data_IF_582767307621
#
_entry.id   IF_582767307621
#
_cell.length_a   1.000
_cell.length_b   1.000
_cell.length_c   1.000
_cell.angle_alpha   90.00
_cell.angle_beta   90.00
_cell.angle_gamma   90.00
#
_symmetry.space_group_name_H-M   'P 1'
#
loop_
_entity.id
_entity.type
_entity.pdbx_description
1 polymer ?
#
# COMPACT_ATOMS: atom_id res chain seq x y z
N UNK A 1 -5.89 -14.98 -9.28
CA UNK A 1 -4.82 -14.61 -8.30
C UNK A 1 -3.83 -13.71 -8.52
N UNK A 2 -3.89 -12.07 -7.78
CA UNK A 2 -2.63 -11.03 -7.50
C UNK A 2 -1.27 -11.52 -7.12
N UNK A 3 -0.29 -10.56 -7.23
CA UNK A 3 1.05 -10.94 -6.83
C UNK A 3 1.12 -10.79 -5.47
N UNK A 4 -0.03 -10.22 -4.67
CA UNK A 4 0.15 -10.26 -3.22
C UNK A 4 -0.65 -11.54 -2.51
N UNK A 5 -1.87 -12.70 -3.18
CA UNK A 5 -1.57 -13.73 -2.96
C UNK A 5 -1.06 -14.33 -3.19
N UNK A 6 -0.32 -14.57 -4.19
CA UNK A 6 0.72 -15.76 -5.10
C UNK A 6 1.70 -15.58 -4.06
N UNK A 7 2.92 -14.60 -2.93
CA UNK A 7 3.67 -14.32 -2.46
C UNK A 7 3.26 -15.18 -1.23
N UNK A 8 2.33 -14.78 -0.54
CA UNK A 8 1.86 -15.17 0.84
C UNK A 8 1.76 -16.95 0.39
N UNK A 9 1.28 -17.18 -0.28
CA UNK A 9 1.32 -19.01 -0.97
C UNK A 9 2.36 -19.68 -1.23
N UNK A 10 3.07 -18.85 -1.95
CA UNK A 10 4.32 -19.67 -2.05
C UNK A 10 5.38 -19.89 -0.92
N UNK A 11 5.65 -19.08 0.05
CA UNK A 11 6.39 -19.14 0.99
C UNK A 11 5.42 -20.14 2.43
N UNK A 12 4.01 -20.16 2.09
CA UNK A 12 3.62 -20.72 3.05
C UNK A 12 3.74 -21.02 5.04
N UNK A 13 3.29 -21.84 6.13
CA UNK A 13 3.20 -21.58 6.76
C UNK A 13 2.46 -20.66 7.39
N UNK A 14 2.93 -19.55 8.28
CA UNK A 14 2.32 -18.65 8.55
C UNK A 14 1.75 -17.58 7.61
N UNK A 15 2.78 -16.94 6.12
CA UNK A 15 2.56 -16.74 5.06
C UNK A 15 1.61 -16.97 5.02
N UNK A 16 0.32 -17.82 4.83
CA UNK A 16 -0.67 -18.32 4.31
C UNK A 16 -2.25 -18.13 5.51
N UNK A 17 -1.77 -17.36 6.90
CA UNK A 17 -2.74 -17.03 7.97
C UNK A 17 -3.14 -15.98 8.14
N UNK A 18 -3.90 -15.45 8.94
CA UNK A 18 -3.93 -14.28 9.20
C UNK A 18 -2.97 -13.83 10.07
N UNK A 19 -2.27 -14.41 10.40
CA UNK A 19 -1.06 -14.45 11.40
C UNK A 19 0.14 -14.62 10.43
N UNK A 20 0.04 -13.56 9.27
CA UNK A 20 1.41 -14.26 8.20
C UNK A 20 2.28 -12.56 8.82
N UNK A 21 1.89 -11.85 9.68
CA UNK A 21 2.80 -11.30 10.12
C UNK A 21 3.96 -11.37 11.25
N UNK A 22 3.90 -13.07 11.53
CA UNK A 22 4.91 -13.75 12.33
C UNK A 22 5.53 -14.05 11.89
N UNK A 23 5.80 -13.93 10.30
CA UNK A 23 6.92 -14.28 9.28
C UNK A 23 7.74 -12.84 8.75
N UNK A 24 8.78 -13.29 9.04
CA UNK A 24 9.95 -11.85 9.00
C UNK A 24 9.65 -11.47 7.48
N UNK A 25 9.67 -12.51 6.03
CA UNK A 25 9.04 -12.69 5.07
C UNK A 25 8.09 -11.28 5.08
N UNK A 26 7.11 -11.11 5.76
CA UNK A 26 5.91 -10.54 5.63
C UNK A 26 6.19 -8.86 5.33
N UNK A 27 6.85 -8.52 6.00
CA UNK A 27 7.41 -7.11 5.88
C UNK A 27 8.14 -6.90 4.34
N UNK A 28 9.23 -7.14 3.96
CA UNK A 28 9.82 -7.47 2.90
C UNK A 28 8.86 -7.36 1.70
N UNK A 29 7.82 -8.65 1.66
CA UNK A 29 6.26 -8.75 0.66
C UNK A 29 5.93 -7.31 0.50
N UNK A 30 5.38 -7.12 1.98
CA UNK A 30 4.46 -5.54 2.08
C UNK A 30 5.18 -4.60 1.73
N UNK A 31 6.73 -4.20 2.16
CA UNK A 31 7.33 -3.29 1.27
C UNK A 31 7.03 -3.15 -0.22
N UNK A 32 7.40 -3.89 -0.68
CA UNK A 32 7.29 -4.39 -1.72
C UNK A 32 5.77 -3.86 -3.07
N UNK A 33 4.94 -4.68 -1.96
CA UNK A 33 3.54 -3.78 -2.44
C UNK A 33 3.46 -2.76 -2.36
N UNK A 34 3.69 -1.97 -1.56
CA UNK A 34 3.99 -0.58 -0.78
C UNK A 34 4.84 -0.18 -2.15
N UNK A 35 5.53 -0.29 -2.61
CA UNK A 35 6.43 0.17 -3.86
C UNK A 35 6.03 0.03 -4.98
N UNK A 36 4.77 -0.74 -5.61
CA UNK A 36 4.35 -0.80 -6.60
C UNK A 36 3.25 -0.01 -6.94
N UNK A 37 2.34 0.37 -5.21
CA UNK A 37 1.35 0.98 -4.89
C UNK A 37 2.13 2.64 -5.51
N UNK A 38 3.36 2.62 -5.17
CA UNK A 38 3.57 4.25 -5.04
C UNK A 38 4.81 4.25 -6.78
N UNK A 39 4.39 3.58 -7.37
CA UNK A 39 4.96 3.40 -8.56
C UNK A 39 4.26 3.66 -9.32
N UNK A 40 2.95 2.85 -9.44
CA UNK A 40 1.23 3.35 -9.78
C UNK A 40 0.77 4.76 -9.81
N UNK A 41 1.15 5.39 -8.57
CA UNK A 41 0.73 6.66 -8.07
C UNK A 41 1.20 7.82 -9.20
N UNK A 42 2.66 7.68 -9.13
CA UNK A 42 3.47 8.01 -10.00
C UNK A 42 3.52 7.68 -11.52
N UNK A 43 2.66 7.49 -11.98
CA UNK A 43 2.25 7.07 -13.00
C UNK A 43 2.92 6.22 -13.80
N UNK A 44 4.22 5.45 -13.02
CA UNK A 44 5.32 4.95 -13.31
C UNK A 44 5.13 3.24 -13.38
N UNK A 45 5.67 2.28 -14.45
CA UNK A 45 5.83 1.04 -14.78
C UNK A 45 7.28 0.80 -14.00
N UNK A 46 7.46 -0.98 -14.04
CA UNK A 46 8.53 -1.72 -13.42
C UNK A 46 9.43 -1.51 -14.76
N UNK A 47 9.22 -1.03 -15.57
CA UNK A 47 9.56 -0.94 -17.00
C UNK A 47 10.91 0.47 -17.14
N UNK A 48 9.39 1.17 -16.38
CA UNK A 48 10.46 2.61 -16.06
C UNK A 48 11.47 2.62 -14.91
N UNK A 49 11.53 1.57 -13.83
CA UNK A 49 12.28 1.43 -12.78
C UNK A 49 13.45 0.73 -13.17
N UNK A 50 13.68 0.07 -14.43
CA UNK A 50 15.03 -0.64 -14.80
C UNK A 50 15.71 0.64 -16.00
N UNK A 51 15.29 1.83 -15.90
CA UNK A 51 16.13 2.73 -16.69
C UNK A 51 17.04 3.32 -15.45
N UNK A 52 17.59 2.68 -14.68
CA UNK A 52 18.04 3.57 -13.52
C UNK A 52 19.20 3.85 -13.35
N UNK A 53 20.08 4.66 -14.56
CA UNK A 53 21.06 5.09 -15.00
C UNK A 53 20.83 6.52 -15.29
N UNK A 54 19.80 6.86 -15.89
CA UNK A 54 19.49 8.10 -16.18
C UNK A 54 18.13 9.19 -15.53
N UNK A 55 17.16 8.32 -15.41
CA UNK A 55 15.99 9.11 -15.33
C UNK A 55 16.09 9.46 -13.60
N UNK A 56 16.41 10.66 -13.36
CA UNK A 56 16.18 11.49 -12.56
C UNK A 56 14.74 11.58 -12.18
N UNK A 57 14.14 10.75 -11.27
CA UNK A 57 13.26 10.06 -10.49
C UNK A 57 12.45 11.75 -10.37
N UNK A 58 12.95 12.97 -10.15
CA UNK A 58 12.81 14.36 -9.35
C UNK A 58 11.96 14.55 -10.88
N UNK A 59 11.58 14.27 -11.88
CA UNK A 59 10.37 14.36 -13.01
C UNK A 59 9.24 14.06 -13.03
N UNK A 60 9.20 12.76 -12.29
CA UNK A 60 7.89 12.18 -12.26
C UNK A 60 6.88 13.00 -11.23
N UNK A 61 6.18 13.61 -12.04
CA UNK A 61 5.41 14.56 -10.85
C UNK A 61 4.12 13.25 -10.20
N UNK A 62 3.61 13.16 -9.42
CA UNK A 62 2.68 12.30 -9.05
C UNK A 62 1.38 12.60 -10.29
N UNK A 63 0.96 11.34 -10.91
CA UNK A 63 0.12 11.46 -11.51
C UNK A 63 -0.89 12.43 -10.42
N UNK A 64 -1.60 13.48 -9.88
CA UNK A 64 -2.61 14.14 -9.28
C UNK A 64 -3.81 13.79 -9.09
N UNK A 65 -3.92 12.58 -10.25
CA UNK A 65 -5.52 12.24 -10.60
C UNK A 65 -5.19 10.64 -9.60
N UNK A 66 -4.31 9.78 -9.77
CA UNK A 66 -4.06 8.83 -8.96
C UNK A 66 -3.54 9.10 -7.59
N UNK A 67 -2.72 10.11 -7.06
CA UNK A 67 -2.26 9.65 -5.71
C UNK A 67 -3.36 9.92 -4.50
N UNK A 68 -5.00 10.49 -4.60
CA UNK A 68 -5.88 10.42 -3.49
C UNK A 68 -6.67 9.49 -4.40
N UNK A 69 -6.84 8.64 -5.29
CA UNK A 69 -7.72 7.58 -5.77
C UNK A 69 -8.12 6.37 -4.74
N UNK A 70 -8.99 6.59 -4.08
CA UNK A 70 -9.38 5.94 -3.00
C UNK A 70 -10.76 5.39 -3.66
N UNK A 71 -11.10 3.97 -3.32
CA UNK A 71 -12.22 3.36 -3.71
C UNK A 71 -12.62 1.92 -2.66
N UNK A 72 -13.88 1.03 -1.88
CA UNK A 72 -14.02 0.09 -1.41
C UNK A 72 -15.22 0.32 -0.70
N UNK A 73 -15.41 -0.79 0.05
CA UNK A 73 -16.51 -1.05 0.92
C UNK A 73 -15.23 -0.76 2.26
N UNK A 74 -15.50 -0.38 3.43
CA UNK A 74 -14.94 -0.34 4.75
C UNK A 74 -14.91 -1.59 5.70
N UNK A 75 -15.72 -2.83 5.10
CA UNK A 75 -15.96 -4.39 5.52
C UNK A 75 -15.65 -5.30 4.65
N UNK A 76 -15.10 -6.36 4.74
CA UNK A 76 -14.84 -7.24 3.82
C UNK A 76 -16.10 -8.33 3.72
N UNK A 77 -16.56 -8.47 2.65
CA UNK A 77 -18.26 -9.13 2.75
C UNK A 77 -17.59 -10.61 3.08
N UNK A 78 -16.75 -11.20 3.32
CA UNK A 78 -17.02 -12.33 4.20
C UNK A 78 -17.47 -12.05 5.46
N UNK A 79 -17.00 -10.86 6.00
CA UNK A 79 -17.13 -10.89 7.52
C UNK A 79 -18.75 -10.04 7.76
N UNK A 80 -18.96 -9.15 6.57
CA UNK A 80 -20.33 -8.30 6.44
C UNK A 80 -20.70 -8.67 4.91
N UNK A 81 -22.00 -9.11 4.82
CA UNK A 81 -22.32 -8.95 3.49
C UNK A 81 -22.35 -7.40 2.74
N UNK A 82 -22.78 -6.60 3.56
CA UNK A 82 -23.18 -5.05 3.40
C UNK A 82 -21.82 -4.85 2.84
N UNK A 83 -20.80 -5.15 3.32
CA UNK A 83 -19.74 -4.34 3.13
C UNK A 83 -19.16 -3.13 3.95
N UNK A 84 -20.46 -2.54 4.67
CA UNK A 84 -20.43 -1.23 5.52
C UNK A 84 -20.80 -0.41 4.65
N UNK A 85 -20.24 1.12 5.38
CA UNK A 85 -19.99 2.42 4.79
C UNK A 85 -19.51 2.22 3.64
N UNK A 86 -18.85 2.82 2.75
CA UNK A 86 -18.03 2.96 1.40
C UNK A 86 -16.89 3.55 1.85
N UNK A 87 -15.94 2.82 1.38
CA UNK A 87 -14.55 3.92 1.85
C UNK A 87 -14.30 5.32 1.51
N UNK A 88 -13.42 6.22 2.48
CA UNK A 88 -13.55 7.53 2.30
C UNK A 88 -12.28 7.61 2.74
N UNK A 89 -11.26 8.87 1.67
CA UNK A 89 -10.06 9.07 2.46
C UNK A 89 -10.09 9.84 3.94
N UNK A 90 -11.61 9.92 3.99
CA UNK A 90 -11.25 10.35 5.56
C UNK A 90 -11.62 9.95 6.36
N UNK A 91 -12.15 8.62 6.31
CA UNK A 91 -11.90 7.17 7.18
C UNK A 91 -10.36 7.10 7.95
N UNK A 92 -11.02 6.56 9.29
CA UNK A 92 -9.91 7.00 10.41
C UNK A 92 -8.99 5.74 10.13
N UNK A 93 -7.90 5.15 10.11
CA UNK A 93 -7.67 3.97 10.76
C UNK A 93 -6.85 4.20 12.21
N UNK A 94 -7.19 2.81 12.88
CA UNK A 94 -6.11 2.32 13.99
C UNK A 94 -5.21 1.67 13.72
N UNK A 95 -3.79 2.41 13.59
CA UNK A 95 -2.48 1.20 13.43
C UNK A 95 -2.45 0.36 15.32
N UNK A 96 -3.51 -0.16 15.97
CA UNK A 96 -3.81 -0.68 16.97
C UNK A 96 -2.94 0.23 18.21
N UNK A 97 -2.49 1.47 17.82
CA UNK A 97 -1.43 1.85 19.37
C UNK A 97 -0.47 1.54 18.69
N UNK A 98 -0.12 1.11 18.09
CA UNK A 98 1.33 0.64 17.81
C UNK A 98 2.70 1.31 17.60
N UNK A 99 2.68 2.55 16.34
CA UNK A 99 3.31 3.85 16.23
C UNK A 99 2.95 4.68 15.73
N UNK A 100 1.27 5.10 15.49
CA UNK A 100 0.63 6.39 15.49
C UNK A 100 -0.31 6.18 15.91
N UNK A 101 -0.58 7.44 16.08
CA UNK A 101 -2.40 7.74 16.60
C UNK A 101 -2.78 7.38 15.56
N UNK A 102 -4.71 7.57 15.89
CA UNK A 102 -5.24 6.98 14.57
C UNK A 102 -5.62 8.58 13.97
N UNK A 103 -5.47 7.57 12.48
CA UNK A 103 -4.69 8.45 11.26
C UNK A 103 -6.09 8.67 10.33
N UNK A 104 -6.19 9.53 9.20
CA UNK A 104 -6.73 9.59 8.22
C UNK A 104 -6.39 9.21 7.71
N UNK A 105 -6.90 8.42 6.54
CA UNK A 105 -6.46 7.79 5.36
C UNK A 105 -5.57 8.37 3.82
N UNK A 106 -6.19 10.06 3.97
CA UNK A 106 -5.86 10.97 2.99
C UNK A 106 -4.22 11.13 3.39
N UNK A 107 -3.85 11.11 4.62
CA UNK A 107 -2.41 11.13 5.46
C UNK A 107 -1.49 10.30 4.84
N UNK A 108 -2.02 8.90 4.91
CA UNK A 108 -1.48 8.13 4.40
C UNK A 108 -1.08 7.85 2.89
N UNK A 109 -1.93 8.28 1.81
CA UNK A 109 -1.72 8.48 0.69
C UNK A 109 -0.59 8.75 -0.03
N UNK A 110 0.69 9.97 0.82
CA UNK A 110 1.98 10.42 -0.19
C UNK A 110 3.06 9.99 1.11
N UNK A 111 3.86 9.29 0.56
CA UNK A 111 5.19 8.66 1.45
C UNK A 111 5.97 9.81 1.69
N UNK A 112 5.76 11.19 0.53
CA UNK A 112 7.07 12.62 0.73
C UNK A 112 6.35 13.35 2.11
N UNK A 113 4.99 13.09 2.13
CA UNK A 113 4.53 13.80 3.28
C UNK A 113 3.43 13.63 4.60
N UNK A 114 4.04 14.41 6.03
CA UNK A 114 3.48 13.97 6.75
C UNK A 114 2.65 13.47 7.46
N UNK A 115 2.96 12.42 7.67
CA UNK A 115 3.69 12.00 8.85
C UNK A 115 4.41 10.67 8.12
N UNK A 116 4.37 10.61 6.89
CA UNK A 116 5.23 9.89 6.12
C UNK A 116 6.66 10.48 6.04
N UNK A 117 8.08 10.25 5.24
CA UNK A 117 9.12 10.78 4.35
C UNK A 117 9.77 9.75 4.12
N UNK A 118 9.79 9.07 2.94
CA UNK A 118 10.34 7.98 2.37
C UNK A 118 9.86 8.00 1.05
N UNK A 119 10.99 7.19 0.65
CA UNK A 119 11.18 7.32 -1.60
C UNK A 119 11.22 5.66 -1.73
N UNK A 120 10.70 5.31 -2.86
CA UNK A 120 11.26 3.77 -3.17
C UNK A 120 12.84 4.23 -4.47
N UNK A 121 13.61 3.63 -3.78
CA UNK A 121 15.02 3.18 -5.31
C UNK A 121 14.10 2.18 -6.31
#
# INVERSE_FOLDING_TARGET
>A
MGPHSAIHRAFGGDMLLPQSANDPAFFLHHANVDRLWWLWQKGLSLADTRRFGSLKAERARPDEDRLYDYAGDTVERTSDPTGGPRASLNDVHSLLGLILPNIETYKLMDTARPPLCYTYI
#
